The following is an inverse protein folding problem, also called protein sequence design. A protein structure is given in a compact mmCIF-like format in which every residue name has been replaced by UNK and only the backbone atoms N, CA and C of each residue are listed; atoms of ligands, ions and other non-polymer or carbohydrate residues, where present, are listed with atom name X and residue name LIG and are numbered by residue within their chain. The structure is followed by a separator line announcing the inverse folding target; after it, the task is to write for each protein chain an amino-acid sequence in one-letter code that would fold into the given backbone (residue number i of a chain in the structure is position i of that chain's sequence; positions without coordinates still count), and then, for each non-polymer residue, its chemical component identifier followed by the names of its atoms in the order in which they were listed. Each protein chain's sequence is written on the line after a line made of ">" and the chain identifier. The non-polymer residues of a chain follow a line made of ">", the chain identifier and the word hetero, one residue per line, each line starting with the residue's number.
data_IF_798024199231
#
_entry.id   IF_798024199231
#
_cell.length_a   1.000
_cell.length_b   1.000
_cell.length_c   1.000
_cell.angle_alpha   90.00
_cell.angle_beta   90.00
_cell.angle_gamma   90.00
#
_symmetry.space_group_name_H-M   'P 1'
#
loop_
_entity.id
_entity.type
_entity.pdbx_description
1 polymer ?
2 non-polymer ?
3 water ?
#
# COMPACT_ATOMS: atom_id res chain seq x y z
N UNK A 4 22.42 15.32 0.58
CA UNK A 4 21.54 15.73 1.65
C UNK A 4 22.17 15.45 3.01
N UNK A 5 21.59 16.06 4.05
CA UNK A 5 22.10 15.92 5.42
C UNK A 5 21.06 15.13 6.22
N UNK A 6 21.51 14.08 6.93
CA UNK A 6 20.68 13.20 7.75
C UNK A 6 19.90 13.77 8.94
N UNK A 7 20.24 14.99 9.33
CA UNK A 7 19.52 15.61 10.42
C UNK A 7 18.20 16.13 9.90
N UNK A 8 18.28 16.91 8.83
CA UNK A 8 17.10 17.49 8.19
C UNK A 8 16.34 16.43 7.41
N UNK A 9 17.09 15.62 6.66
CA UNK A 9 16.51 14.57 5.82
C UNK A 9 16.95 13.18 6.27
N UNK A 10 16.16 12.53 7.14
CA UNK A 10 16.49 11.19 7.64
C UNK A 10 16.67 10.20 6.50
N UNK A 11 17.53 9.18 6.71
CA UNK A 11 17.75 8.18 5.66
C UNK A 11 16.42 7.53 5.27
N UNK A 12 16.28 7.17 4.00
CA UNK A 12 15.06 6.53 3.55
C UNK A 12 15.31 5.91 2.18
N UNK A 13 14.34 5.13 1.69
CA UNK A 13 14.46 4.50 0.39
C UNK A 13 14.49 5.60 -0.68
N UNK A 14 15.10 5.31 -1.82
CA UNK A 14 15.17 6.27 -2.91
C UNK A 14 13.83 6.26 -3.62
N UNK A 15 13.06 7.34 -3.47
CA UNK A 15 11.74 7.42 -4.09
C UNK A 15 11.77 7.47 -5.62
N UNK A 16 12.96 7.64 -6.19
CA UNK A 16 13.07 7.68 -7.65
C UNK A 16 13.11 6.25 -8.22
N UNK A 17 13.27 5.26 -7.35
CA UNK A 17 13.30 3.85 -7.75
C UNK A 17 12.40 3.08 -6.81
N UNK A 18 11.08 3.31 -6.88
CA UNK A 18 10.16 2.62 -6.00
C UNK A 18 9.76 1.22 -6.46
N UNK A 19 9.09 0.50 -5.58
CA UNK A 19 8.56 -0.82 -5.89
C UNK A 19 7.20 -0.44 -6.47
N UNK A 20 6.99 -0.72 -7.75
CA UNK A 20 5.74 -0.37 -8.40
C UNK A 20 4.55 -1.24 -8.08
N UNK A 21 4.80 -2.51 -7.82
CA UNK A 21 3.71 -3.40 -7.56
C UNK A 21 3.15 -3.42 -6.16
N UNK A 22 2.31 -4.42 -5.92
CA UNK A 22 1.69 -4.62 -4.64
C UNK A 22 2.79 -5.07 -3.68
N UNK A 23 2.78 -4.58 -2.43
CA UNK A 23 3.81 -5.02 -1.49
C UNK A 23 3.81 -6.55 -1.43
N UNK A 24 4.99 -7.14 -1.34
CA UNK A 24 5.13 -8.59 -1.32
C UNK A 24 6.34 -8.99 -0.48
N UNK A 25 6.19 -10.01 0.36
CA UNK A 25 7.28 -10.45 1.20
C UNK A 25 7.95 -11.73 0.71
N UNK A 26 7.43 -12.28 -0.38
CA UNK A 26 7.98 -13.51 -0.95
C UNK A 26 9.07 -13.23 -1.98
N UNK A 27 10.06 -14.11 -2.04
CA UNK A 27 11.14 -13.99 -3.00
C UNK A 27 11.31 -15.35 -3.67
N UNK A 28 11.38 -15.39 -5.01
CA UNK A 28 11.32 -14.25 -5.93
C UNK A 28 9.88 -13.79 -6.13
N UNK A 29 9.71 -12.58 -6.65
CA UNK A 29 8.37 -12.08 -6.92
C UNK A 29 8.42 -11.03 -8.01
N UNK A 30 7.30 -10.93 -8.73
CA UNK A 30 7.14 -9.96 -9.82
C UNK A 30 6.05 -9.00 -9.37
N UNK A 31 6.34 -7.71 -9.46
CA UNK A 31 5.36 -6.71 -9.07
C UNK A 31 5.14 -5.77 -10.23
N UNK A 32 3.93 -5.25 -10.36
CA UNK A 32 3.63 -4.32 -11.43
C UNK A 32 2.49 -3.40 -11.07
N UNK A 33 2.53 -2.18 -11.62
CA UNK A 33 1.45 -1.25 -11.43
C UNK A 33 0.85 -1.16 -12.81
N UNK A 34 -0.31 -1.79 -12.99
CA UNK A 34 -0.99 -1.79 -14.27
C UNK A 34 -1.82 -0.53 -14.40
N UNK A 35 -1.89 0.00 -15.62
CA UNK A 35 -2.68 1.19 -15.87
C UNK A 35 -4.08 0.70 -16.21
N UNK A 36 -5.05 1.22 -15.47
CA UNK A 36 -6.43 0.82 -15.64
C UNK A 36 -7.30 1.94 -16.17
N UNK A 37 -7.83 1.72 -17.37
CA UNK A 37 -8.70 2.68 -18.03
C UNK A 37 -9.97 1.91 -18.41
N UNK A 38 -11.04 2.11 -17.65
CA UNK A 38 -12.25 1.38 -17.93
C UNK A 38 -12.01 -0.08 -17.56
N UNK A 39 -12.44 -0.99 -18.43
CA UNK A 39 -12.24 -2.41 -18.16
C UNK A 39 -10.99 -2.95 -18.86
N UNK A 40 -10.09 -2.06 -19.25
CA UNK A 40 -8.87 -2.48 -19.92
C UNK A 40 -7.65 -2.23 -19.05
N UNK A 41 -6.73 -3.19 -19.03
CA UNK A 41 -5.52 -3.07 -18.24
C UNK A 41 -4.30 -3.07 -19.14
N UNK A 42 -3.29 -2.30 -18.76
CA UNK A 42 -2.06 -2.20 -19.53
C UNK A 42 -0.82 -2.42 -18.68
N UNK A 43 0.03 -3.31 -19.15
CA UNK A 43 1.27 -3.61 -18.48
C UNK A 43 2.38 -2.71 -19.03
N UNK A 44 3.06 -2.02 -18.12
CA UNK A 44 4.16 -1.15 -18.48
C UNK A 44 5.40 -1.75 -17.84
N UNK A 45 6.32 -2.23 -18.67
CA UNK A 45 7.54 -2.85 -18.18
C UNK A 45 8.39 -1.96 -17.29
N UNK A 46 8.31 -0.64 -17.48
CA UNK A 46 9.11 0.25 -16.64
C UNK A 46 8.35 0.71 -15.39
N UNK A 47 7.22 0.05 -15.15
CA UNK A 47 6.39 0.34 -13.97
C UNK A 47 6.15 -1.03 -13.34
N UNK A 48 7.23 -1.79 -13.23
CA UNK A 48 7.21 -3.13 -12.68
C UNK A 48 8.61 -3.50 -12.23
N UNK A 49 8.74 -4.65 -11.57
CA UNK A 49 10.05 -5.06 -11.11
C UNK A 49 10.02 -6.48 -10.61
N UNK A 50 11.21 -7.06 -10.46
CA UNK A 50 11.33 -8.40 -9.96
C UNK A 50 12.38 -8.42 -8.85
N UNK A 51 12.08 -9.16 -7.78
CA UNK A 51 13.01 -9.32 -6.68
C UNK A 51 13.47 -10.76 -6.83
N UNK A 52 14.80 -10.94 -6.80
CA UNK A 52 15.34 -12.28 -6.94
C UNK A 52 15.38 -12.72 -8.40
N UNK A 53 15.38 -14.03 -8.61
CA UNK A 53 15.43 -14.60 -9.94
C UNK A 53 14.47 -15.77 -10.01
N UNK A 54 13.52 -15.73 -10.93
CA UNK A 54 12.60 -16.85 -11.07
C UNK A 54 13.37 -18.01 -11.72
N UNK A 55 13.06 -19.23 -11.29
CA UNK A 55 13.72 -20.41 -11.84
C UNK A 55 13.26 -20.58 -13.28
N UNK A 56 13.93 -21.43 -14.04
CA UNK A 56 13.54 -21.65 -15.43
C UNK A 56 12.07 -22.06 -15.51
N UNK A 57 11.68 -22.96 -14.63
CA UNK A 57 10.30 -23.47 -14.59
C UNK A 57 9.31 -22.38 -14.23
N UNK A 58 9.61 -21.61 -13.19
CA UNK A 58 8.69 -20.54 -12.78
C UNK A 58 8.65 -19.39 -13.78
N UNK A 59 9.76 -19.13 -14.48
CA UNK A 59 9.79 -18.06 -15.46
C UNK A 59 8.90 -18.44 -16.63
N UNK A 60 9.00 -19.70 -17.03
CA UNK A 60 8.20 -20.24 -18.12
C UNK A 60 6.73 -20.12 -17.76
N UNK A 61 6.40 -20.49 -16.52
CA UNK A 61 5.03 -20.42 -16.03
C UNK A 61 4.54 -18.98 -15.93
N UNK A 62 5.42 -18.06 -15.56
CA UNK A 62 5.02 -16.66 -15.48
C UNK A 62 4.67 -16.17 -16.87
N UNK A 63 5.44 -16.61 -17.87
CA UNK A 63 5.16 -16.21 -19.25
C UNK A 63 3.79 -16.70 -19.69
N UNK A 64 3.45 -17.93 -19.29
CA UNK A 64 2.17 -18.50 -19.67
C UNK A 64 1.00 -17.91 -18.86
N UNK A 65 1.23 -17.69 -17.58
CA UNK A 65 0.19 -17.17 -16.70
C UNK A 65 -0.13 -15.69 -16.83
N UNK A 66 0.87 -14.87 -17.15
CA UNK A 66 0.62 -13.43 -17.23
C UNK A 66 -0.59 -13.02 -18.08
N UNK A 67 -0.68 -13.48 -19.34
CA UNK A 67 -1.82 -13.08 -20.17
C UNK A 67 -3.15 -13.56 -19.57
N UNK A 68 -3.13 -14.74 -18.96
CA UNK A 68 -4.33 -15.29 -18.36
C UNK A 68 -4.76 -14.44 -17.17
N UNK A 69 -3.79 -14.07 -16.34
CA UNK A 69 -4.07 -13.24 -15.18
C UNK A 69 -4.61 -11.89 -15.61
N UNK A 71 -6.24 -11.10 -18.37
CA UNK A 71 -7.60 -11.25 -18.85
C UNK A 71 -8.57 -11.44 -17.69
N UNK A 72 -8.15 -12.20 -16.68
CA UNK A 72 -9.03 -12.42 -15.54
C UNK A 72 -9.28 -11.13 -14.77
N UNK A 73 -8.23 -10.35 -14.59
CA UNK A 73 -8.37 -9.09 -13.86
C UNK A 73 -9.28 -8.13 -14.61
N UNK A 74 -9.23 -8.17 -15.95
CA UNK A 74 -10.08 -7.28 -16.73
C UNK A 74 -11.54 -7.69 -16.54
N UNK A 75 -11.78 -9.00 -16.51
CA UNK A 75 -13.13 -9.48 -16.32
C UNK A 75 -13.63 -9.11 -14.93
N UNK A 77 -12.81 -6.45 -13.33
CA UNK A 77 -13.09 -5.02 -13.34
C UNK A 77 -14.50 -4.84 -13.92
N UNK A 78 -14.77 -5.59 -14.98
CA UNK A 78 -16.05 -5.54 -15.67
C UNK A 78 -17.19 -6.00 -14.78
N UNK A 79 -16.93 -7.05 -13.99
CA UNK A 79 -17.94 -7.60 -13.10
C UNK A 79 -18.05 -6.91 -11.75
N UNK A 80 -17.00 -6.18 -11.36
CA UNK A 80 -17.05 -5.49 -10.09
C UNK A 80 -16.28 -6.06 -8.92
N UNK A 81 -15.69 -7.25 -9.06
CA UNK A 81 -14.93 -7.82 -7.95
C UNK A 81 -13.74 -6.88 -7.67
N UNK A 82 -13.24 -6.25 -8.73
CA UNK A 82 -12.16 -5.28 -8.61
C UNK A 82 -12.79 -3.92 -8.88
N UNK A 83 -12.83 -3.09 -7.84
CA UNK A 83 -13.43 -1.78 -7.94
C UNK A 83 -12.32 -0.73 -7.78
N UNK A 84 -12.13 0.11 -8.80
CA UNK A 84 -11.10 1.16 -8.78
C UNK A 84 -11.16 2.08 -7.56
N UNK A 85 -12.36 2.24 -6.99
CA UNK A 85 -12.54 3.12 -5.85
C UNK A 85 -12.39 2.46 -4.48
N UNK A 86 -12.28 1.14 -4.45
CA UNK A 86 -12.18 0.45 -3.17
C UNK A 86 -10.98 -0.47 -3.04
N UNK A 87 -10.29 -0.37 -1.91
CA UNK A 87 -9.15 -1.24 -1.67
C UNK A 87 -9.73 -2.61 -1.34
N UNK A 88 -9.18 -3.65 -1.97
CA UNK A 88 -9.62 -5.03 -1.77
C UNK A 88 -8.64 -5.93 -2.49
N UNK A 89 -8.03 -6.86 -1.76
CA UNK A 89 -7.07 -7.75 -2.39
C UNK A 89 -7.71 -9.04 -2.88
N UNK A 90 -7.51 -9.34 -4.16
CA UNK A 90 -8.03 -10.56 -4.74
C UNK A 90 -6.82 -11.46 -5.00
N UNK A 91 -7.01 -12.76 -4.90
CA UNK A 91 -5.93 -13.72 -5.13
C UNK A 91 -6.31 -14.69 -6.23
N UNK A 92 -5.42 -14.81 -7.22
CA UNK A 92 -5.62 -15.70 -8.34
C UNK A 92 -4.48 -16.70 -8.34
N UNK A 93 -4.73 -17.88 -8.88
CA UNK A 93 -3.71 -18.91 -8.96
C UNK A 93 -3.65 -19.41 -10.41
N UNK A 94 -2.44 -19.47 -10.95
CA UNK A 94 -2.27 -19.93 -12.33
C UNK A 94 -0.86 -20.45 -12.55
N UNK A 95 -0.77 -21.58 -13.24
CA UNK A 95 0.52 -22.19 -13.55
C UNK A 95 1.50 -22.26 -12.39
N UNK A 96 1.03 -22.73 -11.24
CA UNK A 96 1.88 -22.87 -10.08
C UNK A 96 2.29 -21.56 -9.42
N UNK A 97 1.68 -20.46 -9.85
CA UNK A 97 1.99 -19.16 -9.29
C UNK A 97 0.78 -18.55 -8.60
N UNK A 98 1.05 -17.69 -7.62
CA UNK A 98 0.00 -16.99 -6.89
C UNK A 98 0.06 -15.53 -7.29
N UNK A 99 -1.09 -14.95 -7.58
CA UNK A 99 -1.16 -13.56 -7.97
C UNK A 99 -2.09 -12.78 -7.06
N UNK A 100 -1.57 -11.75 -6.42
CA UNK A 100 -2.38 -10.89 -5.57
C UNK A 100 -2.56 -9.60 -6.34
N UNK A 101 -3.79 -9.10 -6.38
CA UNK A 101 -4.08 -7.87 -7.11
C UNK A 101 -4.97 -6.96 -6.28
N UNK A 102 -4.79 -5.65 -6.42
CA UNK A 102 -5.57 -4.70 -5.63
C UNK A 102 -5.54 -3.34 -6.31
N UNK A 103 -6.67 -2.65 -6.37
CA UNK A 103 -6.68 -1.32 -6.97
C UNK A 103 -6.17 -0.32 -5.93
N UNK A 104 -6.21 -0.73 -4.66
CA UNK A 104 -5.83 0.14 -3.54
C UNK A 104 -6.68 1.40 -3.56
N UNK A 105 -7.83 1.32 -4.23
CA UNK A 105 -8.72 2.46 -4.33
C UNK A 105 -8.05 3.61 -5.05
N UNK A 106 -7.10 3.29 -5.91
CA UNK A 106 -6.32 4.28 -6.66
C UNK A 106 -7.07 4.97 -7.80
N UNK A 107 -8.23 4.45 -8.17
CA UNK A 107 -9.01 5.05 -9.26
C UNK A 107 -8.17 5.19 -10.52
N UNK A 108 -7.58 4.09 -10.99
CA UNK A 108 -6.77 4.18 -12.19
C UNK A 108 -5.64 3.17 -12.33
N UNK A 109 -5.29 2.52 -11.22
CA UNK A 109 -4.22 1.52 -11.26
C UNK A 109 -4.64 0.23 -10.62
N UNK A 110 -3.93 -0.85 -10.98
CA UNK A 110 -4.16 -2.15 -10.37
C UNK A 110 -2.75 -2.63 -10.05
N UNK A 111 -2.51 -2.83 -8.76
CA UNK A 111 -1.21 -3.27 -8.29
C UNK A 111 -1.17 -4.80 -8.15
N UNK A 112 -0.11 -5.40 -8.68
CA UNK A 112 0.04 -6.85 -8.64
C UNK A 112 1.30 -7.33 -7.97
N UNK A 113 1.24 -8.56 -7.49
CA UNK A 113 2.38 -9.25 -6.89
C UNK A 113 2.18 -10.69 -7.33
N UNK A 114 3.17 -11.27 -8.02
CA UNK A 114 3.07 -12.64 -8.47
C UNK A 114 4.28 -13.40 -7.97
N UNK A 115 4.05 -14.56 -7.35
CA UNK A 115 5.17 -15.33 -6.82
C UNK A 115 4.87 -16.82 -6.85
N UNK A 116 5.90 -17.66 -6.71
CA UNK A 116 5.67 -19.11 -6.74
C UNK A 116 4.81 -19.54 -5.55
N UNK A 117 3.77 -20.32 -5.82
CA UNK A 117 2.90 -20.80 -4.75
C UNK A 117 3.69 -21.75 -3.87
N UNK A 118 3.84 -21.41 -2.57
CA UNK A 118 4.59 -22.26 -1.64
C UNK A 118 3.88 -23.58 -1.38
N UNK A 119 3.90 -24.48 -2.35
CA UNK A 119 3.25 -25.78 -2.23
C UNK A 119 4.26 -26.88 -1.96
N UNK A 120 4.94 -26.80 -0.82
CA UNK A 120 5.95 -27.79 -0.44
C UNK A 120 6.24 -27.72 1.06
N UNK B 4 28.52 -11.08 -1.90
CA UNK B 4 27.46 -12.11 -2.06
C UNK B 4 27.40 -12.56 -3.51
N UNK B 5 27.20 -13.86 -3.73
CA UNK B 5 27.12 -14.43 -5.07
C UNK B 5 25.96 -13.85 -5.88
N UNK B 6 26.27 -13.18 -6.99
CA UNK B 6 25.27 -12.56 -7.87
C UNK B 6 24.36 -13.51 -8.65
N UNK B 7 24.69 -14.80 -8.67
CA UNK B 7 23.85 -15.75 -9.38
C UNK B 7 22.62 -16.04 -8.55
N UNK B 8 22.84 -16.33 -7.26
CA UNK B 8 21.76 -16.62 -6.34
C UNK B 8 21.08 -15.33 -5.87
N UNK B 9 21.88 -14.27 -5.73
CA UNK B 9 21.38 -13.00 -5.26
C UNK B 9 21.68 -11.86 -6.21
N UNK B 10 20.73 -11.55 -7.11
CA UNK B 10 20.96 -10.44 -8.05
C UNK B 10 21.26 -9.16 -7.27
N UNK B 11 22.24 -8.38 -7.73
CA UNK B 11 22.64 -7.14 -7.07
C UNK B 11 21.60 -6.04 -7.08
N UNK B 12 21.60 -5.26 -6.00
CA UNK B 12 20.70 -4.13 -5.83
C UNK B 12 19.25 -4.32 -6.27
N UNK B 13 18.55 -5.27 -5.65
CA UNK B 13 17.14 -5.47 -5.95
C UNK B 13 16.43 -4.40 -5.12
N UNK B 14 15.15 -4.16 -5.40
CA UNK B 14 14.40 -3.17 -4.63
C UNK B 14 13.94 -3.84 -3.34
N UNK B 15 14.19 -3.18 -2.21
CA UNK B 15 13.77 -3.71 -0.92
C UNK B 15 13.12 -2.61 -0.08
N UNK B 16 12.34 -1.77 -0.74
CA UNK B 16 11.66 -0.67 -0.07
C UNK B 16 10.69 -1.08 1.01
N UNK B 17 10.55 -0.22 2.02
CA UNK B 17 9.60 -0.47 3.08
C UNK B 17 8.30 0.12 2.55
N UNK B 18 7.22 -0.68 2.56
CA UNK B 18 5.97 -0.14 2.06
C UNK B 18 5.34 0.90 2.98
N UNK B 19 4.58 1.80 2.39
CA UNK B 19 3.88 2.84 3.15
C UNK B 19 2.49 2.27 3.42
N UNK B 20 2.13 2.16 4.69
CA UNK B 20 0.83 1.59 5.07
C UNK B 20 -0.31 2.56 5.29
N UNK B 21 0.00 3.84 5.37
CA UNK B 21 -1.04 4.81 5.61
C UNK B 21 -1.67 5.37 4.35
N UNK B 22 -2.46 6.42 4.54
CA UNK B 22 -3.14 7.08 3.44
C UNK B 22 -2.08 7.82 2.63
N UNK B 23 -2.22 7.84 1.30
CA UNK B 23 -1.22 8.55 0.49
C UNK B 23 -1.10 9.99 0.98
N UNK B 24 0.14 10.44 1.15
CA UNK B 24 0.38 11.79 1.65
C UNK B 24 1.66 12.36 1.04
N UNK B 25 1.63 13.65 0.67
CA UNK B 25 2.79 14.29 0.09
C UNK B 25 3.49 15.25 1.06
N UNK B 26 2.92 15.38 2.25
CA UNK B 26 3.48 16.27 3.26
C UNK B 26 4.60 15.60 4.06
N UNK B 27 5.61 16.39 4.38
CA UNK B 27 6.75 15.91 5.17
C UNK B 27 6.97 16.90 6.32
N UNK B 28 7.07 16.39 7.56
CA UNK B 28 6.99 14.98 7.95
C UNK B 28 5.54 14.52 8.02
N UNK B 29 5.36 13.21 8.13
CA UNK B 29 4.03 12.65 8.25
C UNK B 29 4.02 11.24 8.84
N UNK B 30 2.95 10.97 9.57
CA UNK B 30 2.74 9.68 10.22
C UNK B 30 1.63 8.96 9.47
N UNK B 31 1.90 7.75 9.01
CA UNK B 31 0.90 7.00 8.28
C UNK B 31 0.63 5.68 8.95
N UNK B 32 -0.60 5.21 8.88
CA UNK B 32 -0.94 3.95 9.49
C UNK B 32 -2.19 3.33 8.87
N UNK B 33 -2.22 2.01 8.83
CA UNK B 33 -3.38 1.31 8.32
C UNK B 33 -3.98 0.66 9.55
N UNK B 34 -5.03 1.28 10.08
CA UNK B 34 -5.70 0.76 11.27
C UNK B 34 -6.64 -0.37 10.92
N UNK B 35 -6.72 -1.36 11.81
CA UNK B 35 -7.60 -2.48 11.59
C UNK B 35 -8.95 -2.12 12.21
N UNK B 36 -10.00 -2.23 11.40
CA UNK B 36 -11.33 -1.89 11.86
C UNK B 36 -12.21 -3.12 12.06
N UNK B 37 -12.66 -3.32 13.30
CA UNK B 37 -13.52 -4.44 13.65
C UNK B 37 -14.70 -3.87 14.44
N UNK B 38 -15.89 -3.95 13.85
CA UNK B 38 -17.05 -3.40 14.52
C UNK B 38 -16.83 -1.90 14.50
N UNK B 39 -16.99 -1.25 15.64
CA UNK B 39 -16.79 0.20 15.73
C UNK B 39 -15.49 0.53 16.43
N UNK B 40 -14.56 -0.43 16.46
CA UNK B 40 -13.28 -0.22 17.13
C UNK B 40 -12.12 -0.22 16.14
N UNK B 41 -11.06 0.52 16.47
CA UNK B 41 -9.88 0.63 15.64
C UNK B 41 -8.63 0.12 16.35
N UNK B 42 -7.80 -0.60 15.63
CA UNK B 42 -6.59 -1.17 16.20
C UNK B 42 -5.32 -0.64 15.51
N UNK B 43 -4.44 -0.02 16.28
CA UNK B 43 -3.20 0.51 15.75
C UNK B 43 -2.11 -0.56 15.76
N UNK B 44 -1.47 -0.76 14.61
CA UNK B 44 -0.35 -1.68 14.50
C UNK B 44 0.89 -0.93 14.08
N UNK B 45 1.91 -0.95 14.92
CA UNK B 45 3.16 -0.25 14.63
C UNK B 45 3.86 -0.74 13.35
N UNK B 46 3.70 -2.02 13.01
CA UNK B 46 4.35 -2.53 11.82
C UNK B 46 3.54 -2.22 10.58
N UNK B 47 2.35 -1.66 10.79
CA UNK B 47 1.46 -1.27 9.71
C UNK B 47 1.41 0.26 9.77
N UNK B 48 2.53 0.84 10.19
CA UNK B 48 2.64 2.29 10.30
C UNK B 48 4.07 2.69 10.05
N UNK B 49 4.29 3.98 9.85
CA UNK B 49 5.63 4.48 9.60
C UNK B 49 5.64 6.00 9.59
N UNK B 50 6.83 6.58 9.58
CA UNK B 50 6.98 8.01 9.56
C UNK B 50 7.93 8.47 8.45
N UNK B 51 7.52 9.49 7.74
CA UNK B 51 8.31 10.05 6.67
C UNK B 51 8.90 11.33 7.24
N UNK B 52 10.22 11.48 7.17
CA UNK B 52 10.86 12.66 7.70
C UNK B 52 11.02 12.56 9.21
N UNK B 53 11.07 13.72 9.87
CA UNK B 53 11.24 13.78 11.31
C UNK B 53 10.30 14.83 11.91
N UNK B 54 9.53 14.44 12.91
CA UNK B 54 8.65 15.42 13.57
C UNK B 54 9.51 16.27 14.51
N UNK B 55 9.24 17.57 14.55
CA UNK B 55 9.98 18.48 15.43
C UNK B 55 9.64 18.12 16.87
N UNK B 56 10.40 18.65 17.82
CA UNK B 56 10.14 18.36 19.23
C UNK B 56 8.68 18.65 19.60
N UNK B 57 8.21 19.83 19.22
CA UNK B 57 6.84 20.21 19.53
C UNK B 57 5.82 19.33 18.84
N UNK B 58 6.02 19.06 17.55
CA UNK B 58 5.08 18.23 16.82
C UNK B 58 5.08 16.77 17.27
N UNK B 59 6.24 16.27 17.69
CA UNK B 59 6.31 14.90 18.16
C UNK B 59 5.54 14.80 19.48
N UNK B 60 5.69 15.81 20.32
CA UNK B 60 4.99 15.84 21.59
C UNK B 60 3.49 15.91 21.31
N UNK B 61 3.12 16.77 20.36
CA UNK B 61 1.71 16.91 20.02
C UNK B 61 1.14 15.66 19.36
N UNK B 62 1.99 14.91 18.65
CA UNK B 62 1.51 13.69 18.02
C UNK B 62 1.18 12.69 19.12
N UNK B 63 1.99 12.65 20.18
CA UNK B 63 1.72 11.73 21.29
C UNK B 63 0.39 12.08 21.95
N UNK B 64 0.14 13.37 22.12
CA UNK B 64 -1.09 13.84 22.74
C UNK B 64 -2.31 13.63 21.85
N UNK B 65 -2.16 13.96 20.56
CA UNK B 65 -3.26 13.86 19.62
C UNK B 65 -3.67 12.45 19.20
N UNK B 66 -2.72 11.54 19.07
CA UNK B 66 -3.06 10.20 18.60
C UNK B 66 -4.21 9.50 19.31
N UNK B 67 -4.20 9.46 20.65
CA UNK B 67 -5.29 8.81 21.37
C UNK B 67 -6.63 9.50 21.14
N UNK B 68 -6.59 10.83 21.00
CA UNK B 68 -7.80 11.60 20.76
C UNK B 68 -8.34 11.31 19.37
N UNK B 69 -7.44 11.26 18.39
CA UNK B 69 -7.84 10.97 17.02
C UNK B 69 -8.46 9.58 16.91
N UNK B 71 -10.03 7.88 19.18
CA UNK B 71 -11.37 7.91 19.76
C UNK B 71 -12.37 8.61 18.87
N UNK B 72 -11.98 9.73 18.26
CA UNK B 72 -12.87 10.46 17.37
C UNK B 72 -13.24 9.60 16.17
N UNK B 73 -12.25 8.90 15.61
CA UNK B 73 -12.50 8.05 14.46
C UNK B 73 -13.47 6.92 14.81
N UNK B 74 -13.32 6.32 15.99
CA UNK B 74 -14.23 5.25 16.40
C UNK B 74 -15.66 5.78 16.50
N UNK B 75 -15.81 7.01 16.99
CA UNK B 75 -17.13 7.61 17.12
C UNK B 75 -17.74 7.86 15.73
N UNK B 77 -17.19 6.00 13.13
CA UNK B 77 -17.57 4.70 12.60
C UNK B 77 -18.95 4.40 13.17
N UNK B 78 -19.08 4.64 14.47
CA UNK B 78 -20.34 4.39 15.18
C UNK B 78 -21.47 5.25 14.63
N UNK B 79 -21.17 6.51 14.35
CA UNK B 79 -22.16 7.43 13.83
C UNK B 79 -22.42 7.32 12.34
N UNK B 80 -21.49 6.73 11.61
CA UNK B 80 -21.69 6.57 10.18
C UNK B 80 -20.87 7.48 9.28
N UNK B 81 -20.26 8.51 9.85
CA UNK B 81 -19.52 9.44 9.02
C UNK B 81 -18.33 8.76 8.34
N UNK B 82 -17.72 7.80 9.03
CA UNK B 82 -16.66 6.99 8.45
C UNK B 82 -17.31 5.66 8.10
N UNK B 83 -17.49 5.40 6.80
CA UNK B 83 -18.15 4.19 6.32
C UNK B 83 -17.18 3.21 5.68
N UNK B 84 -17.05 1.99 6.23
CA UNK B 84 -16.15 0.98 5.68
C UNK B 84 -16.42 0.59 4.24
N UNK B 85 -17.64 0.86 3.75
CA UNK B 85 -18.00 0.48 2.40
C UNK B 85 -17.80 1.55 1.32
N UNK B 86 -17.33 2.74 1.71
CA UNK B 86 -17.13 3.81 0.74
C UNK B 86 -15.82 4.57 0.89
N UNK B 87 -15.28 5.03 -0.23
CA UNK B 87 -14.05 5.83 -0.19
C UNK B 87 -14.52 7.26 0.03
N UNK B 88 -14.07 7.83 1.15
CA UNK B 88 -14.41 9.20 1.53
C UNK B 88 -13.39 9.62 2.56
N UNK B 89 -12.74 10.75 2.32
CA UNK B 89 -11.72 11.23 3.25
C UNK B 89 -12.26 12.24 4.25
N UNK B 90 -12.07 11.97 5.54
CA UNK B 90 -12.48 12.89 6.58
C UNK B 90 -11.23 13.55 7.12
N UNK B 91 -11.35 14.77 7.60
CA UNK B 91 -10.20 15.49 8.14
C UNK B 91 -10.49 15.97 9.55
N UNK B 92 -9.57 15.67 10.45
CA UNK B 92 -9.66 16.08 11.84
C UNK B 92 -8.44 16.92 12.14
N UNK B 93 -8.56 17.82 13.11
CA UNK B 93 -7.43 18.66 13.52
C UNK B 93 -7.27 18.55 15.02
N UNK B 94 -6.05 18.27 15.47
CA UNK B 94 -5.79 18.13 16.89
C UNK B 94 -4.35 18.48 17.23
N UNK B 95 -4.17 19.27 18.27
CA UNK B 95 -2.83 19.65 18.73
C UNK B 95 -1.90 20.17 17.63
N UNK B 96 -2.44 21.01 16.74
CA UNK B 96 -1.65 21.57 15.66
C UNK B 96 -1.34 20.63 14.51
N UNK B 97 -1.99 19.47 14.48
CA UNK B 97 -1.76 18.50 13.42
C UNK B 97 -3.04 18.27 12.63
N UNK B 98 -2.87 17.84 11.40
CA UNK B 98 -3.99 17.54 10.53
C UNK B 98 -4.03 16.03 10.33
N UNK B 99 -5.20 15.44 10.53
CA UNK B 99 -5.35 14.00 10.35
C UNK B 99 -6.36 13.66 9.25
N UNK B 100 -5.89 13.04 8.18
CA UNK B 100 -6.79 12.64 7.11
C UNK B 100 -7.01 11.15 7.29
N UNK B 101 -8.26 10.72 7.19
CA UNK B 101 -8.59 9.31 7.36
C UNK B 101 -9.60 8.87 6.29
N UNK B 102 -9.45 7.64 5.81
CA UNK B 102 -10.34 7.13 4.77
C UNK B 102 -10.36 5.61 4.87
N UNK B 103 -11.54 5.01 4.76
CA UNK B 103 -11.60 3.55 4.81
C UNK B 103 -11.23 2.99 3.44
N UNK B 104 -11.27 3.86 2.43
CA UNK B 104 -11.00 3.47 1.06
C UNK B 104 -11.95 2.34 0.64
N UNK B 105 -13.12 2.29 1.30
CA UNK B 105 -14.11 1.26 1.00
C UNK B 105 -13.55 -0.13 1.20
N UNK B 106 -12.56 -0.25 2.08
CA UNK B 106 -11.89 -1.51 2.35
C UNK B 106 -12.65 -2.56 3.16
N UNK B 107 -13.72 -2.15 3.85
CA UNK B 107 -14.47 -3.11 4.68
C UNK B 107 -13.53 -3.82 5.64
N UNK B 108 -12.69 -3.06 6.32
CA UNK B 108 -11.78 -3.67 7.28
C UNK B 108 -10.61 -2.80 7.72
N UNK B 109 -10.36 -1.70 7.02
CA UNK B 109 -9.25 -0.82 7.41
C UNK B 109 -9.64 0.64 7.41
N UNK B 110 -8.82 1.44 8.06
CA UNK B 110 -8.98 2.89 8.07
C UNK B 110 -7.56 3.38 7.86
N UNK B 111 -7.33 4.04 6.73
CA UNK B 111 -6.01 4.57 6.39
C UNK B 111 -5.87 5.99 6.93
N UNK B 112 -4.74 6.26 7.56
CA UNK B 112 -4.46 7.55 8.16
C UNK B 112 -3.19 8.20 7.67
N UNK B 113 -3.20 9.53 7.71
CA UNK B 113 -2.05 10.35 7.38
C UNK B 113 -2.15 11.50 8.36
N UNK B 114 -1.12 11.72 9.16
CA UNK B 114 -1.13 12.80 10.13
C UNK B 114 0.13 13.63 9.91
N UNK B 115 -0.05 14.93 9.72
CA UNK B 115 1.07 15.83 9.48
C UNK B 115 0.82 17.20 10.11
N UNK B 116 1.87 18.01 10.27
CA UNK B 116 1.71 19.33 10.86
C UNK B 116 0.79 20.21 10.01
N UNK B 117 -0.18 20.87 10.65
CA UNK B 117 -1.09 21.73 9.90
C UNK B 117 -0.33 22.92 9.33
N UNK B 118 -0.44 23.14 8.01
CA UNK B 118 0.26 24.27 7.38
C UNK B 118 -0.29 25.62 7.85
N UNK B 119 0.53 26.66 7.71
CA UNK B 119 0.13 28.01 8.11
C UNK B 119 -0.74 28.64 7.04
#
# INVERSE_FOLDING_TARGET
>A
XSDTLPGTTPPDDNHDRPWWGLPCTVTPCFGARLVQEGNRLHYLADRAGIRGRFSDVDAYHLDQAFPLLXKQLELXLTGGELNPRHQHTVTLYAKGLTCEADTLGSCGYVYLAVYPTPAAPATTVLEHHHHHH
>B
XSDTLPGTTPPDDNHDRPWWGLPCTVTPCFGARLVQEGNRLHYLADRAGIRGRFSDVDAYHLDQAFPLLXKQLELXLTGGELNPRHQHTVTLYAKGLTCEADTLGSCGYVYLAVYPTPAAPATTVLEHHHHHH
#
